data_IF_836842521164
#
_entry.id   IF_836842521164
#
_cell.length_a   1.000
_cell.length_b   1.000
_cell.length_c   1.000
_cell.angle_alpha   90.00
_cell.angle_beta   90.00
_cell.angle_gamma   90.00
#
_symmetry.space_group_name_H-M   'P 1'
#
loop_
_entity.id
_entity.type
_entity.pdbx_description
1 polymer ?
#
# COMPACT_ATOMS: atom_id res chain seq x y z
N UNK A 1 3.97 -13.52 -19.43
CA UNK A 1 5.39 -12.63 -19.51
C UNK A 1 5.29 -12.22 -18.17
N UNK A 2 4.32 -11.46 -17.50
CA UNK A 2 4.69 -10.83 -16.10
C UNK A 2 4.79 -11.78 -15.29
N UNK A 3 4.34 -13.06 -15.12
CA UNK A 3 5.08 -13.79 -14.21
C UNK A 3 6.50 -14.69 -14.42
N UNK A 4 6.91 -14.16 -15.75
CA UNK A 4 8.52 -14.58 -15.77
C UNK A 4 8.76 -13.50 -15.60
N UNK A 5 8.53 -12.31 -15.63
CA UNK A 5 9.43 -11.06 -15.14
C UNK A 5 9.15 -10.97 -14.03
N UNK A 6 8.34 -11.45 -12.95
CA UNK A 6 8.57 -11.38 -11.36
C UNK A 6 9.53 -12.46 -11.11
N UNK A 7 9.28 -13.61 -11.63
CA UNK A 7 10.45 -14.56 -11.92
C UNK A 7 11.84 -14.46 -11.59
N UNK A 8 12.19 -13.76 -12.75
CA UNK A 8 13.89 -12.77 -12.86
C UNK A 8 13.66 -11.77 -12.18
N UNK A 9 13.07 -11.16 -11.58
CA UNK A 9 12.85 -10.27 -10.60
C UNK A 9 13.05 -8.81 -11.46
N UNK A 10 12.77 -8.63 -13.02
CA UNK A 10 12.79 -7.95 -13.77
C UNK A 10 11.20 -7.10 -13.92
N UNK A 11 10.31 -7.57 -13.20
CA UNK A 11 9.33 -7.12 -13.47
C UNK A 11 9.23 -5.47 -12.24
N UNK A 12 9.14 -4.49 -12.62
CA UNK A 12 9.88 -3.32 -12.13
C UNK A 12 8.34 -2.53 -11.54
N UNK A 13 6.92 -3.15 -12.14
CA UNK A 13 5.64 -2.35 -11.66
C UNK A 13 4.94 -4.13 -11.18
N UNK A 14 5.49 -4.74 -10.38
CA UNK A 14 4.69 -6.11 -9.95
C UNK A 14 3.29 -5.72 -9.01
N UNK A 15 3.59 -4.69 -8.51
CA UNK A 15 2.50 -3.71 -7.93
C UNK A 15 1.17 -3.61 -8.57
N UNK A 16 1.18 -3.57 -9.85
CA UNK A 16 -0.02 -3.86 -10.95
C UNK A 16 -0.51 -5.17 -11.15
N UNK A 17 0.00 -6.22 -10.54
CA UNK A 17 0.32 -7.41 -10.89
C UNK A 17 -0.62 -7.89 -9.52
N UNK A 18 0.20 -7.67 -8.59
CA UNK A 18 0.19 -8.14 -6.88
C UNK A 18 -0.77 -7.08 -5.87
N UNK A 19 -1.23 -7.99 -5.04
CA UNK A 19 -2.16 -7.49 -4.29
C UNK A 19 -3.84 -7.45 -4.62
N UNK A 20 -4.19 -6.64 -4.33
CA UNK A 20 -5.95 -6.34 -4.34
C UNK A 20 -6.25 -5.00 -5.25
N UNK A 21 -6.65 -5.27 -6.36
CA UNK A 21 -6.78 -4.62 -7.35
C UNK A 21 -8.37 -4.89 -7.69
N UNK A 22 -9.26 -3.37 -7.68
CA UNK A 22 -10.97 -3.45 -8.75
C UNK A 22 -10.15 -4.01 -10.14
N UNK A 23 -11.15 -4.57 -10.74
CA UNK A 23 -10.98 -5.05 -11.95
C UNK A 23 -12.68 -5.73 -12.63
N UNK A 24 -12.55 -5.80 -13.76
CA UNK A 24 -13.88 -6.72 -14.44
C UNK A 24 -13.66 -7.58 -14.95
N UNK A 25 -13.89 -9.05 -14.33
CA UNK A 25 -13.44 -10.46 -15.02
C UNK A 25 -15.04 -11.36 -15.44
N UNK A 26 -14.94 -11.98 -16.80
CA UNK A 26 -16.16 -12.62 -16.77
C UNK A 26 -17.45 -11.63 -16.71
N UNK A 27 -17.14 -10.14 -17.06
CA UNK A 27 -18.29 -9.49 -17.28
C UNK A 27 -18.83 -8.49 -15.66
N UNK A 28 -18.59 -9.35 -14.88
CA UNK A 28 -18.58 -8.72 -13.41
C UNK A 28 -17.58 -7.93 -12.96
N UNK A 29 -17.60 -7.21 -12.31
CA UNK A 29 -16.97 -5.99 -11.31
C UNK A 29 -16.54 -6.50 -10.13
N UNK A 30 -15.54 -6.33 -9.50
CA UNK A 30 -15.05 -7.17 -8.58
C UNK A 30 -13.55 -6.78 -8.05
N UNK A 31 -12.92 -7.45 -6.81
CA UNK A 31 -11.55 -7.37 -6.64
C UNK A 31 -10.89 -8.54 -7.02
N UNK A 32 -9.84 -8.65 -7.77
CA UNK A 32 -8.24 -9.72 -7.95
C UNK A 32 -7.81 -9.26 -6.86
N UNK A 33 -7.24 -10.26 -6.02
CA UNK A 33 -6.39 -10.94 -4.93
C UNK A 33 -4.74 -11.24 -5.58
N UNK A 34 -3.96 -11.18 -5.66
CA UNK A 34 -2.47 -12.02 -6.05
C UNK A 34 -1.49 -11.89 -5.34
N UNK A 35 -0.95 -12.63 -4.25
CA UNK A 35 0.01 -13.02 -3.42
C UNK A 35 1.32 -14.19 -3.77
N UNK A 36 2.29 -13.78 -3.58
CA UNK A 36 3.18 -14.68 -3.74
C UNK A 36 3.60 -15.25 -2.76
N UNK A 37 3.03 -17.06 -2.58
CA UNK A 37 3.82 -17.77 -1.50
C UNK A 37 3.94 -18.61 -1.79
N UNK A 38 4.91 -19.29 -2.55
CA UNK A 38 5.34 -20.17 -2.80
C UNK A 38 4.67 -21.59 -2.16
N UNK A 39 5.50 -21.27 -1.00
CA UNK A 39 5.66 -23.05 -0.29
C UNK A 39 3.71 -23.10 0.43
N UNK A 40 3.14 -22.25 0.21
CA UNK A 40 1.69 -22.75 0.86
C UNK A 40 0.58 -23.47 0.39
N UNK A 41 0.40 -24.51 1.13
CA UNK A 41 -0.34 -25.28 0.65
C UNK A 41 -1.97 -24.98 0.07
N UNK A 42 -2.30 -24.13 0.93
CA UNK A 42 -3.71 -23.17 0.19
C UNK A 42 -3.49 -21.79 0.50
N UNK A 43 -4.02 -20.70 0.27
CA UNK A 43 -4.19 -19.37 0.61
C UNK A 43 -5.86 -19.45 0.22
N UNK A 44 -6.42 -18.25 1.07
CA UNK A 44 -7.93 -17.94 0.79
C UNK A 44 -7.85 -16.38 1.20
N UNK A 45 -8.90 -15.47 0.72
CA UNK A 45 -9.08 -14.39 1.08
C UNK A 45 -10.00 -14.44 2.20
N UNK A 46 -9.60 -13.62 3.36
CA UNK A 46 -10.81 -13.38 4.45
C UNK A 46 -11.09 -12.15 4.55
N UNK A 47 -11.72 -11.56 5.13
CA UNK A 47 -12.60 -10.36 5.21
C UNK A 47 -13.63 -9.73 5.98
N UNK A 48 -14.24 -8.78 6.20
CA UNK A 48 -15.84 -8.44 6.36
C UNK A 48 -16.84 -8.67 5.22
N UNK A 49 -16.34 -9.08 4.74
CA UNK A 49 -17.31 -9.44 3.81
C UNK A 49 -17.52 -11.34 3.50
N UNK A 50 -17.15 -12.19 4.31
CA UNK A 50 -17.38 -13.25 4.44
C UNK A 50 -17.46 -13.74 6.04
N UNK A 51 -17.10 -12.32 6.51
CA UNK A 51 -17.34 -12.92 8.16
C UNK A 51 -15.76 -13.84 8.60
N UNK A 52 -14.64 -13.01 7.88
CA UNK A 52 -13.33 -13.77 8.56
C UNK A 52 -13.35 -15.05 8.10
N UNK A 53 -13.96 -15.80 7.26
CA UNK A 53 -14.17 -16.95 7.43
C UNK A 53 -13.73 -17.88 5.71
N UNK A 54 -12.36 -18.63 5.48
CA UNK A 54 -12.04 -18.47 4.17
C UNK A 54 -12.56 -19.55 3.25
N UNK A 55 -13.45 -20.74 4.05
CA UNK A 55 -13.94 -21.68 3.12
C UNK A 55 -14.01 -21.40 1.35
N UNK A 56 -15.02 -20.40 1.44
CA UNK A 56 -15.79 -20.25 0.16
C UNK A 56 -14.95 -19.36 -1.16
N UNK A 57 -13.57 -18.76 -0.28
CA UNK A 57 -12.32 -17.80 -1.46
C UNK A 57 -11.05 -18.61 -1.09
N UNK A 58 -10.92 -19.44 -1.43
CA UNK A 58 -9.81 -20.52 -1.86
C UNK A 58 -8.96 -19.89 -2.70
N UNK A 59 -8.04 -19.16 -2.84
CA UNK A 59 -7.27 -18.87 -3.98
C UNK A 59 -6.93 -19.79 -4.83
N UNK A 60 -7.10 -19.81 -6.21
CA UNK A 60 -6.29 -20.62 -7.25
C UNK A 60 -4.79 -20.36 -7.20
N UNK A 61 -3.62 -21.68 -7.65
CA UNK A 61 -2.15 -20.90 -7.82
C UNK A 61 -2.40 -21.27 -9.43
N UNK A 62 -2.08 -19.87 -9.86
CA UNK A 62 -1.34 -19.76 -11.43
C UNK A 62 -0.54 -20.59 -11.88
N UNK A 63 -0.61 -21.69 -13.04
CA UNK A 63 -0.16 -22.28 -13.31
C UNK A 63 1.39 -21.94 -14.02
N UNK A 64 2.81 -22.80 -13.56
CA UNK A 64 3.32 -22.56 -13.80
C UNK A 64 4.52 -21.33 -13.22
N UNK A 65 3.35 -20.75 -11.93
CA UNK A 65 4.49 -19.99 -10.83
C UNK A 65 4.31 -20.01 -9.88
N UNK A 66 4.23 -19.53 -8.78
CA UNK A 66 4.24 -19.56 -7.49
C UNK A 66 3.29 -18.06 -6.78
N UNK A 67 2.21 -18.35 -7.43
CA UNK A 67 1.53 -16.91 -7.72
C UNK A 67 -0.04 -17.98 -6.99
N UNK A 68 -0.58 -16.98 -6.38
CA UNK A 68 -2.57 -17.51 -6.28
C UNK A 68 -2.35 -16.20 -6.26
N UNK A 69 -4.11 -16.62 -7.28
CA UNK A 69 -5.13 -15.82 -7.34
C UNK A 69 -6.32 -16.20 -7.31
N UNK A 70 -7.47 -14.77 -6.89
CA UNK A 70 -8.87 -15.02 -6.47
C UNK A 70 -9.27 -14.08 -7.05
N UNK A 71 -10.20 -13.99 -8.23
CA UNK A 71 -11.27 -13.03 -8.45
C UNK A 71 -12.39 -12.77 -7.54
N UNK A 72 -13.09 -12.04 -6.88
CA UNK A 72 -14.26 -11.99 -6.21
C UNK A 72 -15.29 -11.21 -6.56
N UNK A 73 -16.67 -11.23 -7.26
CA UNK A 73 -17.19 -10.58 -7.96
C UNK A 73 -18.45 -9.99 -6.61
N UNK A 74 -18.75 -8.50 -6.77
CA UNK A 74 -18.85 -7.48 -5.98
C UNK A 74 -18.61 -6.87 -5.12
N UNK A 75 -17.00 -7.37 -4.67
CA UNK A 75 -16.27 -6.43 -3.98
C UNK A 75 -16.05 -5.40 -4.24
N UNK A 76 -16.03 -4.34 -3.72
CA UNK A 76 -15.52 -2.78 -3.44
C UNK A 76 -14.32 -2.01 -2.95
N UNK A 77 -14.35 -0.99 -3.32
CA UNK A 77 -13.12 -0.07 -2.26
C UNK A 77 -13.48 -0.10 -0.85
N UNK A 78 -12.71 0.05 0.03
CA UNK A 78 -12.75 -0.58 1.55
C UNK A 78 -13.24 -1.25 2.18
N UNK A 79 -13.02 -2.40 1.53
CA UNK A 79 -13.23 -3.49 2.06
C UNK A 79 -12.03 -3.89 2.93
N UNK A 80 -12.24 -4.60 4.05
CA UNK A 80 -11.40 -5.21 4.73
C UNK A 80 -11.04 -6.79 4.47
N UNK A 81 -9.28 -6.90 4.47
CA UNK A 81 -8.95 -8.07 3.85
C UNK A 81 -7.66 -8.50 4.36
N UNK A 82 -7.80 -10.09 4.68
CA UNK A 82 -6.01 -10.64 5.09
C UNK A 82 -6.26 -12.04 4.05
N UNK A 83 -5.14 -12.70 4.28
CA UNK A 83 -4.45 -13.92 3.67
C UNK A 83 -4.62 -14.66 4.59
N UNK A 84 -5.70 -15.90 4.59
CA UNK A 84 -5.46 -17.05 5.40
C UNK A 84 -4.48 -17.90 4.50
N UNK A 85 -3.03 -18.15 5.56
CA UNK A 85 -2.23 -19.43 4.55
C UNK A 85 -2.19 -20.23 5.56
N UNK A 86 -2.35 -21.87 4.44
CA UNK A 86 -1.62 -23.17 5.60
C UNK A 86 -0.58 -23.41 5.16
N UNK A 87 1.09 -22.94 5.89
CA UNK A 87 1.79 -23.71 5.42
C UNK A 87 1.64 -25.00 5.21
N UNK A 88 3.29 -25.87 4.82
CA UNK A 88 3.13 -27.32 4.98
C UNK A 88 3.12 -27.51 5.62
N UNK A 89 3.67 -27.78 7.02
CA UNK A 89 3.41 -27.95 8.43
C UNK A 89 3.26 -27.05 9.35
N UNK A 90 1.74 -27.44 10.55
CA UNK A 90 1.57 -26.23 11.10
C UNK A 90 0.06 -25.41 10.73
N UNK A 91 -0.31 -24.75 11.97
CA UNK A 91 -1.81 -24.34 12.00
C UNK A 91 -1.68 -23.03 10.47
N UNK A 92 -2.66 -22.90 10.10
CA UNK A 92 -3.10 -21.58 9.54
C UNK A 92 -3.25 -20.29 10.36
N UNK A 93 -2.61 -19.59 9.69
CA UNK A 93 -2.25 -18.26 9.99
C UNK A 93 -2.75 -17.18 9.18
N UNK A 94 -3.08 -15.76 9.65
CA UNK A 94 -3.41 -14.81 9.10
C UNK A 94 -2.19 -13.91 8.38
N UNK A 95 -2.34 -12.96 7.27
CA UNK A 95 -1.39 -12.09 7.40
C UNK A 95 -2.05 -10.84 6.37
N UNK A 96 -1.32 -9.68 6.54
CA UNK A 96 -1.57 -8.67 5.73
C UNK A 96 -0.99 -8.52 4.38
N UNK A 97 -1.87 -7.76 3.47
CA UNK A 97 -1.09 -8.06 2.27
C UNK A 97 0.19 -7.47 1.93
N UNK A 98 1.15 -8.24 1.44
CA UNK A 98 2.61 -7.33 1.22
C UNK A 98 2.61 -6.18 0.60
N UNK A 99 1.48 -5.92 -0.77
CA UNK A 99 1.10 -5.38 -1.57
C UNK A 99 0.04 -4.41 -1.42
N UNK A 100 -0.41 -4.40 -0.09
CA UNK A 100 -2.11 -3.12 0.33
C UNK A 100 -1.28 -1.79 0.02
N UNK A 101 -2.41 -1.69 -0.55
CA UNK A 101 -2.28 -0.16 -0.95
C UNK A 101 -2.71 0.87 -0.30
N UNK A 102 -3.94 -0.03 1.25
CA UNK A 102 -4.21 0.64 2.06
C UNK A 102 -4.15 -0.12 3.63
N UNK A 103 -3.94 0.36 4.49
CA UNK A 103 -3.95 -0.47 5.46
C UNK A 103 -4.77 -0.09 6.84
N UNK A 104 -5.23 -0.78 7.52
CA UNK A 104 -6.52 -0.61 8.69
C UNK A 104 -5.71 0.16 10.06
N UNK A 105 -6.37 1.53 10.11
CA UNK A 105 -5.11 1.55 10.95
C UNK A 105 -5.15 1.22 12.23
N UNK A 106 -4.05 1.68 13.40
CA UNK A 106 -3.64 0.79 14.50
C UNK A 106 -4.47 0.75 15.24
N UNK A 107 -4.69 -0.12 16.30
CA UNK A 107 -3.81 -1.43 16.26
C UNK A 107 -4.35 -2.38 14.89
N UNK A 108 -5.78 -1.97 14.42
CA UNK A 108 -5.91 -2.99 13.47
C UNK A 108 -4.50 -3.52 12.56
N UNK A 109 -4.71 -4.27 11.98
CA UNK A 109 -3.79 -4.91 11.00
C UNK A 109 -4.49 -5.46 9.36
N UNK A 110 -5.60 -5.27 9.41
CA UNK A 110 -6.40 -5.98 7.84
C UNK A 110 -5.91 -4.55 6.71
N UNK A 111 -5.69 -5.22 5.60
CA UNK A 111 -5.51 -4.51 4.41
C UNK A 111 -6.41 -4.02 3.91
N UNK A 112 -6.79 -3.04 3.50
CA UNK A 112 -7.77 -2.67 2.76
C UNK A 112 -7.62 -2.24 1.64
N UNK A 113 -8.71 -2.68 0.82
CA UNK A 113 -9.05 -2.84 -0.65
C UNK A 113 -9.04 -1.43 -1.15
N UNK A 114 -8.33 -0.59 -2.04
CA UNK A 114 -7.80 0.92 -2.19
C UNK A 114 -7.44 0.67 -3.73
N UNK A 115 -7.94 1.37 -4.37
CA UNK A 115 -7.61 1.95 -6.13
C UNK A 115 -6.73 3.25 -5.97
N UNK A 116 -5.57 2.89 -6.65
CA UNK A 116 -4.72 3.99 -6.63
C UNK A 116 -5.08 5.72 -7.83
N UNK A 117 -6.12 5.21 -8.41
CA UNK A 117 -6.75 6.09 -9.27
C UNK A 117 -7.65 6.86 -9.04
N UNK A 118 -8.14 8.18 -9.40
CA UNK A 118 -8.70 8.82 -8.59
C UNK A 118 -8.63 10.34 -8.37
N UNK A 119 -7.19 10.45 -7.84
CA UNK A 119 -6.47 11.45 -7.52
C UNK A 119 -5.95 12.11 -8.95
N UNK A 120 -6.84 13.64 -8.94
CA UNK A 120 -6.74 15.00 -9.77
C UNK A 120 -5.63 15.49 -9.56
N UNK A 121 -4.20 15.09 -9.76
CA UNK A 121 -3.32 16.03 -9.91
C UNK A 121 -2.64 17.18 -10.60
N UNK A 122 -2.07 18.41 -10.24
CA UNK A 122 -1.97 19.41 -10.70
C UNK A 122 -0.85 19.95 -10.33
N UNK A 123 0.19 18.68 -11.09
CA UNK A 123 1.87 19.61 -10.48
C UNK A 123 2.44 19.76 -11.93
N UNK A 124 1.70 19.44 -13.10
CA UNK A 124 2.48 19.27 -14.32
C UNK A 124 3.49 20.63 -14.68
N UNK A 125 3.23 21.94 -14.41
CA UNK A 125 4.43 22.64 -14.20
C UNK A 125 5.66 21.79 -13.63
N UNK A 126 5.30 21.94 -12.19
CA UNK A 126 6.22 21.33 -11.62
C UNK A 126 7.26 20.29 -11.97
N UNK A 127 6.36 18.99 -12.65
CA UNK A 127 7.09 18.28 -13.46
C UNK A 127 7.53 18.10 -14.92
N UNK A 128 7.44 18.99 -15.53
CA UNK A 128 8.32 19.62 -16.60
C UNK A 128 9.46 20.16 -16.26
N UNK A 129 9.43 21.34 -15.18
CA UNK A 129 10.64 21.87 -14.76
C UNK A 129 11.66 20.94 -14.05
N UNK A 130 11.15 19.64 -13.17
CA UNK A 130 12.04 18.83 -12.71
C UNK A 130 12.61 18.27 -13.79
N UNK A 131 11.93 17.90 -15.08
CA UNK A 131 12.61 17.10 -15.89
C UNK A 131 13.59 17.67 -17.04
N UNK A 132 13.84 19.02 -17.30
CA UNK A 132 14.16 20.38 -17.66
C UNK A 132 15.60 20.15 -16.49
N UNK A 133 15.85 20.27 -15.61
CA UNK A 133 16.79 20.54 -14.64
C UNK A 133 17.44 19.45 -13.80
N UNK A 134 18.55 19.51 -13.74
CA UNK A 134 19.41 18.15 -12.97
C UNK A 134 19.31 18.81 -11.34
N UNK A 135 19.24 18.15 -10.64
CA UNK A 135 18.92 18.53 -9.07
C UNK A 135 20.26 18.37 -8.57
N UNK A 136 21.57 18.35 -8.59
CA UNK A 136 22.70 18.70 -8.41
C UNK A 136 23.24 20.03 -9.23
N UNK A 137 22.80 20.65 -9.67
CA UNK A 137 22.98 22.16 -9.85
C UNK A 137 21.92 23.39 -9.44
N UNK A 138 21.39 22.85 -8.47
CA UNK A 138 20.23 24.06 -7.94
C UNK A 138 20.81 23.74 -6.16
N UNK A 139 20.49 24.82 -6.19
CA UNK A 139 20.27 24.77 -4.48
C UNK A 139 19.24 23.71 -3.22
N UNK A 140 19.87 23.47 -2.59
CA UNK A 140 19.13 22.16 -1.64
C UNK A 140 19.05 21.99 -0.55
N UNK A 141 18.22 23.04 -0.12
CA UNK A 141 18.40 22.98 1.46
C UNK A 141 16.81 22.50 1.89
N UNK A 142 17.03 21.50 2.77
CA UNK A 142 15.93 20.25 3.31
C UNK A 142 15.11 20.54 4.97
N UNK A 143 14.18 20.48 4.75
CA UNK A 143 13.05 20.48 6.16
C UNK A 143 13.16 19.38 6.26
N UNK A 144 13.63 18.22 7.41
CA UNK A 144 13.70 16.97 7.89
C UNK A 144 12.35 17.48 8.88
N UNK A 145 11.27 15.99 8.78
CA UNK A 145 10.21 15.94 9.22
C UNK A 145 9.69 14.56 9.66
N UNK A 146 9.07 14.27 10.86
CA UNK A 146 8.51 13.42 11.31
C UNK A 146 7.07 13.84 11.73
N UNK A 147 6.01 13.22 10.24
CA UNK A 147 4.98 13.79 10.42
C UNK A 147 4.01 13.93 11.70
N UNK A 148 4.21 12.85 12.50
CA UNK A 148 3.36 12.22 13.83
C UNK A 148 3.84 13.24 15.22
N UNK A 149 5.10 14.35 14.91
CA UNK A 149 5.21 15.04 16.18
C UNK A 149 5.67 15.98 15.78
N UNK A 150 5.50 16.25 14.17
CA UNK A 150 5.83 18.00 13.72
C UNK A 150 5.01 18.52 14.36
N UNK A 151 3.53 18.54 14.74
CA UNK A 151 2.32 19.30 15.29
C UNK A 151 1.31 18.33 15.92
N UNK A 152 0.06 18.89 16.70
CA UNK A 152 -0.76 18.02 17.00
C UNK A 152 -1.90 19.04 17.15
N UNK A 153 -2.79 18.67 17.06
CA UNK A 153 -4.35 19.53 16.91
C UNK A 153 -4.72 19.71 18.39
N UNK A 154 -5.87 20.73 18.14
CA UNK A 154 -6.06 21.16 19.53
C UNK A 154 -6.58 20.47 20.60
N UNK A 155 -6.86 19.84 21.00
CA UNK A 155 -7.62 17.99 21.19
C UNK A 155 -6.54 17.40 21.09
N UNK A 156 -5.25 17.54 20.82
CA UNK A 156 -4.08 16.25 21.32
C UNK A 156 -3.86 15.57 20.04
N UNK A 157 -4.79 15.59 19.30
CA UNK A 157 -4.77 14.52 18.00
C UNK A 157 -3.67 14.83 17.24
N UNK A 158 -3.72 13.52 16.38
CA UNK A 158 -2.60 13.69 14.79
C UNK A 158 -3.43 14.46 13.70
N UNK A 159 -2.39 15.07 13.43
CA UNK A 159 -2.96 15.94 11.81
C UNK A 159 -2.87 14.69 10.62
N UNK A 160 -4.01 14.78 9.54
CA UNK A 160 -4.30 14.11 8.77
C UNK A 160 -2.68 14.86 7.41
N UNK A 161 -3.03 14.14 6.39
CA UNK A 161 -2.10 14.42 5.57
C UNK A 161 -2.73 15.65 4.86
N UNK A 162 -4.10 15.92 5.17
CA UNK A 162 -4.99 17.05 4.13
C UNK A 162 -4.66 18.73 5.42
N UNK A 163 -4.45 18.02 6.40
CA UNK A 163 -4.28 18.83 7.61
C UNK A 163 -2.49 19.60 7.05
N UNK A 164 -1.86 18.50 7.02
CA UNK A 164 -0.04 18.69 7.10
C UNK A 164 -0.03 19.42 5.84
N UNK A 165 -0.98 19.31 4.55
CA UNK A 165 -0.39 20.23 3.37
C UNK A 165 -1.30 21.68 3.08
N UNK A 166 -1.67 22.04 3.95
CA UNK A 166 -2.30 23.62 4.31
C UNK A 166 -1.29 23.93 5.36
N UNK A 167 -0.90 22.98 6.42
CA UNK A 167 -0.16 23.97 7.59
C UNK A 167 1.32 24.02 7.50
N UNK A 168 2.09 22.89 7.09
CA UNK A 168 3.44 22.37 6.91
C UNK A 168 4.11 22.56 5.29
N UNK A 169 3.34 22.62 4.80
CA UNK A 169 3.84 23.68 3.40
C UNK A 169 3.82 24.56 3.25
N UNK A 170 2.66 25.40 4.07
CA UNK A 170 3.12 27.28 4.22
C UNK A 170 4.20 27.75 5.33
N UNK A 171 4.27 26.59 5.94
CA UNK A 171 5.36 26.85 7.19
C UNK A 171 7.19 26.96 5.95
N UNK A 172 7.18 26.03 5.48
CA UNK A 172 8.31 25.27 5.05
C UNK A 172 8.45 26.59 3.83
N UNK A 173 7.78 26.67 3.35
CA UNK A 173 7.64 27.99 2.04
C UNK A 173 8.09 29.29 2.75
N UNK A 174 7.59 29.58 4.05
CA UNK A 174 7.64 31.06 4.53
C UNK A 174 9.41 31.30 4.88
N UNK A 175 9.49 29.41 5.56
CA UNK A 175 11.14 29.95 6.07
C UNK A 175 11.82 29.82 4.51
N UNK A 176 11.93 29.61 3.37
CA UNK A 176 12.22 29.49 2.10
C UNK A 176 13.43 28.03 1.56
N UNK A 177 13.00 26.59 2.63
CA UNK A 177 13.48 25.66 2.52
C UNK A 177 13.10 25.14 1.01
N UNK A 178 13.53 24.28 0.31
CA UNK A 178 13.07 23.70 -1.11
C UNK A 178 12.94 22.28 -0.94
N UNK A 179 12.91 21.38 -0.20
CA UNK A 179 12.08 20.55 -0.01
C UNK A 179 12.37 20.34 1.51
N UNK A 180 11.08 19.17 1.42
CA UNK A 180 10.70 18.46 2.66
C UNK A 180 11.67 16.80 2.46
N UNK A 181 12.03 16.82 3.83
CA UNK A 181 12.75 15.68 3.55
C UNK A 181 11.79 14.68 4.77
N UNK A 182 10.66 13.41 4.28
CA UNK A 182 9.95 12.64 5.37
C UNK A 182 10.58 11.59 6.07
N UNK A 183 11.01 11.25 7.09
CA UNK A 183 11.11 10.35 8.21
C UNK A 183 9.89 9.35 7.58
N UNK A 184 10.03 7.93 7.56
CA UNK A 184 9.28 6.41 6.48
C UNK A 184 7.95 6.77 7.10
N UNK A 185 6.99 6.59 5.78
CA UNK A 185 6.10 7.08 6.02
C UNK A 185 4.73 5.63 5.92
N UNK A 186 5.91 4.18 5.28
CA UNK A 186 5.28 3.70 5.33
C UNK A 186 4.55 2.57 6.10
N UNK A 187 3.28 1.87 6.60
CA UNK A 187 2.72 1.20 7.59
C UNK A 187 3.65 0.80 8.18
N UNK A 188 3.53 1.18 9.43
CA UNK A 188 4.45 0.53 10.63
C UNK A 188 3.43 0.61 12.10
N UNK A 189 3.79 -0.95 13.01
CA UNK A 189 2.62 -1.18 14.05
C UNK A 189 3.01 -0.41 15.33
N UNK A 190 4.33 0.28 15.06
CA UNK A 190 5.52 0.79 16.34
C UNK A 190 5.30 2.32 16.72
N UNK A 191 4.74 3.24 16.96
CA UNK A 191 5.36 4.70 16.61
C UNK A 191 6.79 5.30 17.30
N UNK A 192 7.02 4.21 18.10
CA UNK A 192 8.91 4.44 19.07
C UNK A 192 9.40 3.89 17.90
N UNK A 193 9.12 3.42 16.60
CA UNK A 193 10.44 3.20 15.66
C UNK A 193 10.20 4.18 14.53
N UNK A 194 9.58 5.23 15.18
CA UNK A 194 9.69 6.20 13.95
C UNK A 194 9.39 6.15 12.48
N UNK A 195 8.96 5.01 11.96
CA UNK A 195 8.93 4.28 11.02
C UNK A 195 9.42 3.71 10.52
N UNK A 196 10.90 3.02 10.70
CA UNK A 196 11.69 2.64 10.53
C UNK A 196 11.33 0.93 10.70
N UNK A 197 10.53 0.37 11.58
CA UNK A 197 9.96 -0.56 11.76
C UNK A 197 8.84 -1.33 10.73
N UNK A 198 8.99 -1.15 9.61
CA UNK A 198 7.92 -1.20 8.33
C UNK A 198 7.62 -2.22 8.47
N UNK A 199 6.13 -2.37 8.09
CA UNK A 199 5.53 -4.03 7.90
C UNK A 199 4.16 -4.09 6.90
N UNK A 200 3.97 -2.58 6.07
CA UNK A 200 3.35 -2.22 4.81
C UNK A 200 3.77 -1.43 3.69
N UNK A 201 4.76 -2.02 3.35
CA UNK A 201 5.51 -0.80 1.83
C UNK A 201 5.36 -0.36 0.95
N UNK A 202 4.24 -0.15 0.90
CA UNK A 202 2.92 -0.36 -0.54
C UNK A 202 1.84 0.42 0.00
N UNK A 203 1.51 0.95 1.45
CA UNK A 203 0.52 1.45 2.14
C UNK A 203 1.24 2.72 3.05
#
# INVERSE_FOLDING_TARGET
QDTYLFHEGTLCHSYRLLGAHLSREGGEEGVRFTVWAPCARAVRVVGGFNGWCGVRHEMQRVPASWLWSLFIPGLVQGELYKYEIQPPEGPAFLKADPYAFRAEHPPGTASVVCSLDGYDWRDDVWQAEKQAHAPYDRPMLIYEVHLGSWKRKADNGLLSYRDLAAELVAYVVKLGYTHIELLPLVEYPFDGSWGYQATGYYA
#
